data_IF_774022693994
#
_entry.id   IF_774022693994
#
_cell.length_a   1.000
_cell.length_b   1.000
_cell.length_c   1.000
_cell.angle_alpha   90.00
_cell.angle_beta   90.00
_cell.angle_gamma   90.00
#
_symmetry.space_group_name_H-M   'P 1'
#
loop_
_entity.id
_entity.type
_entity.pdbx_description
1 polymer ?
#
# COMPACT_ATOMS: atom_id res chain seq x y z
N UNK A 1 -31.72 -6.55 -50.33
CA UNK A 1 -31.12 -6.08 -49.17
C UNK A 1 -30.22 -6.96 -48.23
N UNK A 2 -29.18 -7.24 -48.23
CA UNK A 2 -28.03 -7.57 -46.41
C UNK A 2 -26.93 -7.08 -46.52
N UNK A 3 -26.78 -6.27 -45.67
CA UNK A 3 -25.83 -5.70 -45.54
C UNK A 3 -25.96 -5.54 -43.36
N UNK A 4 -25.18 -5.54 -42.35
CA UNK A 4 -24.01 -5.99 -42.07
C UNK A 4 -23.76 -6.82 -40.75
N UNK A 5 -23.17 -8.06 -40.68
CA UNK A 5 -22.95 -8.05 -39.28
C UNK A 5 -21.27 -8.70 -39.15
N UNK A 6 -20.38 -7.88 -38.95
CA UNK A 6 -19.30 -8.71 -39.18
C UNK A 6 -17.96 -7.42 -38.49
N UNK A 7 -18.31 -7.10 -37.66
CA UNK A 7 -16.70 -6.38 -36.85
C UNK A 7 -16.96 -6.58 -35.17
N UNK A 8 -17.42 -7.48 -34.72
CA UNK A 8 -17.16 -8.06 -33.06
C UNK A 8 -16.74 -9.17 -32.67
N UNK A 9 -16.41 -10.33 -33.98
CA UNK A 9 -16.09 -11.40 -33.95
C UNK A 9 -14.31 -11.46 -33.84
N UNK A 10 -13.46 -10.25 -34.84
CA UNK A 10 -12.16 -9.91 -34.47
C UNK A 10 -11.27 -9.21 -33.66
N UNK A 11 -12.31 -8.83 -32.79
CA UNK A 11 -11.71 -8.26 -31.15
C UNK A 11 -11.04 -9.48 -30.26
N UNK A 12 -12.23 -10.12 -30.31
CA UNK A 12 -12.86 -11.69 -29.55
C UNK A 12 -11.26 -12.30 -29.74
N UNK A 13 -10.57 -12.50 -31.34
CA UNK A 13 -9.80 -13.46 -31.45
C UNK A 13 -8.22 -12.94 -31.03
N UNK A 14 -8.30 -11.50 -30.88
CA UNK A 14 -6.46 -10.85 -30.51
C UNK A 14 -6.65 -11.58 -29.22
N UNK A 15 -7.83 -11.33 -28.20
CA UNK A 15 -7.52 -11.58 -26.56
C UNK A 15 -6.93 -13.09 -26.61
N UNK A 16 -8.13 -13.83 -27.51
CA UNK A 16 -7.38 -15.37 -27.58
C UNK A 16 -5.92 -15.50 -28.19
N UNK A 17 -5.33 -14.48 -29.39
CA UNK A 17 -3.82 -14.52 -29.22
C UNK A 17 -3.32 -14.49 -28.40
N UNK A 18 -3.22 -13.53 -27.40
CA UNK A 18 -2.96 -12.97 -25.96
C UNK A 18 -2.89 -14.34 -24.98
N UNK A 19 -3.75 -15.07 -24.83
CA UNK A 19 -3.82 -15.99 -23.97
C UNK A 19 -3.26 -17.17 -24.72
N UNK A 20 -2.75 -17.64 -25.65
CA UNK A 20 -2.14 -18.32 -26.00
C UNK A 20 0.00 -18.29 -25.23
N UNK A 21 0.16 -17.12 -25.47
CA UNK A 21 1.14 -16.75 -24.57
C UNK A 21 1.55 -17.22 -22.86
N UNK A 22 0.46 -16.96 -22.72
CA UNK A 22 0.17 -17.69 -21.05
C UNK A 22 1.08 -18.86 -21.28
N UNK A 23 0.74 -20.12 -21.58
CA UNK A 23 0.57 -21.38 -21.73
C UNK A 23 1.90 -21.45 -21.64
N UNK A 24 2.66 -20.80 -22.75
CA UNK A 24 4.47 -21.20 -22.49
C UNK A 24 5.55 -20.92 -20.93
N UNK A 25 5.03 -19.66 -20.73
CA UNK A 25 5.99 -19.05 -19.45
C UNK A 25 5.91 -20.03 -18.43
N UNK A 26 4.71 -20.28 -18.14
CA UNK A 26 4.45 -21.48 -17.05
C UNK A 26 5.69 -22.84 -17.23
N UNK A 27 6.08 -23.52 -18.34
CA UNK A 27 6.62 -24.39 -18.86
C UNK A 27 8.63 -24.04 -18.88
N UNK A 28 8.70 -22.71 -18.97
CA UNK A 28 10.44 -22.73 -19.39
C UNK A 28 10.98 -22.58 -18.04
N UNK A 29 10.70 -22.68 -16.80
CA UNK A 29 11.22 -22.23 -15.41
C UNK A 29 11.89 -23.57 -14.89
N UNK A 30 11.58 -25.23 -14.76
CA UNK A 30 11.80 -26.24 -14.62
C UNK A 30 12.53 -26.86 -14.98
N UNK A 31 13.30 -26.73 -15.41
CA UNK A 31 14.55 -27.84 -16.08
C UNK A 31 16.22 -26.62 -15.70
N UNK A 32 16.42 -26.80 -14.75
CA UNK A 32 18.04 -26.87 -14.62
C UNK A 32 18.58 -26.70 -13.46
N UNK A 33 18.56 -27.51 -12.19
CA UNK A 33 20.06 -27.82 -11.23
C UNK A 33 19.37 -29.29 -10.64
N UNK A 34 20.40 -29.72 -10.24
CA UNK A 34 20.50 -31.01 -8.98
C UNK A 34 20.93 -30.30 -8.35
N UNK A 35 20.16 -30.61 -6.87
CA UNK A 35 21.16 -30.07 -5.93
C UNK A 35 20.04 -29.40 -4.01
N UNK A 36 19.72 -30.36 -3.24
CA UNK A 36 19.01 -30.57 -2.08
C UNK A 36 18.07 -29.58 -2.04
N UNK A 37 17.07 -30.07 -1.31
CA UNK A 37 15.83 -29.74 -1.25
C UNK A 37 15.58 -28.94 0.17
N UNK A 38 14.63 -27.79 -0.35
CA UNK A 38 13.84 -27.20 1.04
C UNK A 38 12.56 -27.11 0.23
N UNK A 39 11.58 -27.90 1.16
CA UNK A 39 10.21 -27.96 0.81
C UNK A 39 9.41 -27.16 1.75
N UNK A 40 8.72 -25.99 1.17
CA UNK A 40 7.80 -25.61 2.16
C UNK A 40 6.96 -24.67 0.93
N UNK A 41 6.12 -24.70 0.66
CA UNK A 41 5.31 -24.36 -0.11
C UNK A 41 4.60 -23.22 1.36
N UNK A 42 4.36 -22.40 1.06
CA UNK A 42 3.54 -21.47 1.79
C UNK A 42 1.65 -22.06 1.46
N UNK A 43 1.51 -22.69 3.10
CA UNK A 43 0.47 -23.27 3.34
C UNK A 43 -0.99 -22.12 2.61
N UNK A 44 -1.80 -22.69 1.78
CA UNK A 44 -3.07 -21.47 1.59
C UNK A 44 -2.42 -21.75 0.19
N UNK A 45 -1.80 -21.48 -0.33
CA UNK A 45 -1.26 -20.53 -1.69
C UNK A 45 -2.00 -21.59 -2.82
N UNK A 46 -3.13 -21.41 -3.19
CA UNK A 46 -3.85 -21.67 -4.15
C UNK A 46 -3.67 -20.83 -5.73
N UNK A 47 -2.78 -21.18 -6.47
CA UNK A 47 -2.64 -20.96 -7.45
C UNK A 47 -3.38 -21.16 -8.42
N UNK A 48 -4.06 -20.15 -9.13
CA UNK A 48 -5.47 -20.47 -10.34
C UNK A 48 -5.25 -21.25 -11.42
N UNK A 49 -5.77 -22.62 -11.23
CA UNK A 49 -5.19 -23.67 -11.97
C UNK A 49 -6.58 -23.73 -12.58
N UNK A 50 -6.64 -24.24 -13.91
CA UNK A 50 -7.89 -24.90 -14.70
C UNK A 50 -7.88 -24.37 -15.70
N UNK A 51 -7.25 -23.63 -16.50
CA UNK A 51 -7.09 -22.91 -18.19
C UNK A 51 -8.52 -21.72 -17.82
N UNK A 52 -8.48 -21.34 -19.01
CA UNK A 52 -9.11 -20.48 -19.32
C UNK A 52 -10.66 -20.05 -18.70
N UNK A 53 -11.35 -21.37 -18.81
CA UNK A 53 -12.73 -21.46 -18.05
C UNK A 53 -12.64 -21.07 -17.08
N UNK A 54 -11.80 -21.69 -15.70
CA UNK A 54 -11.55 -21.92 -14.87
C UNK A 54 -11.21 -19.77 -14.18
N UNK A 55 -10.46 -19.39 -15.06
CA UNK A 55 -10.09 -17.77 -14.98
C UNK A 55 -11.49 -16.85 -15.11
N UNK A 56 -12.00 -17.41 -16.28
CA UNK A 56 -13.09 -16.64 -16.75
C UNK A 56 -14.09 -16.69 -15.58
N UNK A 57 -14.25 -17.85 -15.23
CA UNK A 57 -15.50 -17.98 -14.07
C UNK A 57 -14.86 -17.28 -12.38
N UNK A 58 -13.60 -17.22 -12.40
CA UNK A 58 -13.46 -16.54 -11.19
C UNK A 58 -13.20 -15.33 -11.28
N UNK A 59 -13.15 -14.52 -12.43
CA UNK A 59 -13.28 -12.90 -12.50
C UNK A 59 -15.25 -12.81 -12.66
N UNK A 60 -15.78 -13.77 -13.50
CA UNK A 60 -17.41 -13.47 -13.07
C UNK A 60 -18.07 -13.75 -11.88
N UNK A 61 -16.96 -14.24 -10.97
CA UNK A 61 -17.60 -14.25 -9.28
C UNK A 61 -17.34 -13.26 -8.61
N UNK A 62 -16.31 -11.99 -8.83
CA UNK A 62 -15.69 -11.19 -8.46
C UNK A 62 -16.02 -9.56 -8.83
N UNK A 63 -16.72 -8.65 -8.39
CA UNK A 63 -16.78 -7.66 -8.86
C UNK A 63 -15.72 -5.92 -8.62
N UNK A 64 -14.80 -6.65 -7.77
CA UNK A 64 -13.66 -5.88 -7.93
C UNK A 64 -12.49 -6.79 -7.58
N UNK A 65 -11.25 -5.95 -8.08
CA UNK A 65 -9.68 -6.78 -8.00
C UNK A 65 -9.25 -5.77 -7.22
N UNK A 66 -8.34 -6.09 -5.77
CA UNK A 66 -7.33 -5.38 -5.54
C UNK A 66 -5.99 -5.44 -5.40
N UNK A 67 -5.03 -5.08 -5.92
CA UNK A 67 -3.79 -5.48 -6.52
C UNK A 67 -2.97 -5.19 -5.54
N UNK A 68 -1.58 -5.53 -4.79
CA UNK A 68 -0.40 -4.92 -4.71
C UNK A 68 0.53 -4.33 -5.41
N UNK A 69 1.03 -3.31 -4.94
CA UNK A 69 1.88 -2.55 -5.81
C UNK A 69 3.45 -3.44 -5.97
N UNK A 70 3.90 -3.06 -5.06
CA UNK A 70 5.59 -3.40 -5.00
C UNK A 70 5.80 -4.52 -4.92
N UNK A 71 6.31 -5.41 -5.81
CA UNK A 71 6.32 -6.87 -5.81
C UNK A 71 5.06 -7.98 -6.36
N UNK A 72 4.22 -6.80 -6.90
CA UNK A 72 3.24 -7.56 -7.42
C UNK A 72 3.37 -6.86 -9.18
N UNK A 73 3.26 -5.69 -9.19
CA UNK A 73 3.20 -5.02 -10.44
C UNK A 73 4.48 -4.47 -10.73
N UNK A 74 5.18 -4.02 -10.54
CA UNK A 74 6.53 -3.90 -10.43
C UNK A 74 7.49 -3.99 -9.02
N UNK A 75 9.31 -4.20 -9.77
CA UNK A 75 10.15 -4.25 -8.86
C UNK A 75 11.02 -3.30 -9.21
N UNK A 76 11.22 -2.28 -7.96
CA UNK A 76 11.94 -0.85 -8.06
C UNK A 76 11.32 -0.33 -9.34
N UNK A 77 12.27 0.35 -10.65
CA UNK A 77 11.49 0.98 -11.51
C UNK A 77 11.11 0.32 -12.71
N UNK A 78 10.94 -1.04 -13.01
CA UNK A 78 10.43 -1.89 -13.58
C UNK A 78 9.53 -2.35 -13.34
N UNK A 79 8.51 -2.57 -13.93
CA UNK A 79 6.74 -3.45 -14.58
C UNK A 79 7.04 -4.74 -14.25
N UNK A 80 6.21 -5.65 -14.17
CA UNK A 80 6.33 -6.69 -14.19
C UNK A 80 5.68 -7.43 -15.35
N UNK A 81 5.59 -8.30 -16.09
CA UNK A 81 5.79 -8.26 -17.68
C UNK A 81 4.04 -9.22 -17.45
N UNK A 82 3.19 -8.61 -18.23
CA UNK A 82 1.35 -9.25 -18.07
C UNK A 82 1.16 -8.77 -17.12
N UNK A 83 1.75 -7.80 -16.11
CA UNK A 83 0.40 -6.97 -15.39
C UNK A 83 -0.06 -5.83 -15.99
N UNK A 84 0.56 -5.06 -16.79
CA UNK A 84 -0.51 -3.97 -17.70
C UNK A 84 -1.67 -5.22 -18.44
N UNK A 85 -1.83 -6.32 -18.63
CA UNK A 85 -2.62 -7.09 -19.35
C UNK A 85 -3.75 -7.15 -18.62
N UNK A 86 -3.27 -7.88 -17.66
CA UNK A 86 -4.04 -8.51 -16.45
C UNK A 86 -4.98 -7.23 -16.08
N UNK A 87 -4.52 -6.20 -15.79
CA UNK A 87 -5.73 -5.16 -15.07
C UNK A 87 -6.30 -4.55 -16.42
N UNK A 88 -5.89 -4.40 -17.71
CA UNK A 88 -6.43 -3.71 -19.00
C UNK A 88 -7.88 -5.01 -19.22
N UNK A 89 -7.00 -6.11 -19.01
CA UNK A 89 -8.71 -7.19 -19.38
C UNK A 89 -9.48 -7.31 -18.15
N UNK A 90 -9.22 -7.19 -16.84
CA UNK A 90 -9.85 -7.12 -15.77
C UNK A 90 -11.27 -5.59 -15.89
N UNK A 91 -10.72 -4.57 -16.35
CA UNK A 91 -11.70 -3.71 -16.47
C UNK A 91 -12.21 -3.51 -17.54
N UNK A 92 -11.51 -4.22 -19.04
CA UNK A 92 -12.67 -4.19 -19.63
C UNK A 92 -13.77 -5.34 -19.47
N UNK A 93 -13.61 -6.01 -18.95
CA UNK A 93 -14.47 -6.98 -18.25
C UNK A 93 -15.69 -6.47 -17.57
N UNK A 94 -15.26 -5.43 -16.68
CA UNK A 94 -16.46 -4.37 -16.26
C UNK A 94 -15.51 -4.44 -14.59
N UNK A 95 -15.16 -4.72 -14.44
CA UNK A 95 -14.36 -4.95 -13.12
C UNK A 95 -13.91 -4.06 -12.22
N UNK A 96 -14.18 -3.62 -11.01
CA UNK A 96 -13.08 -2.36 -10.64
C UNK A 96 -11.70 -3.32 -10.12
N UNK A 97 -10.99 -1.87 -10.40
CA UNK A 97 -9.32 -2.38 -10.16
C UNK A 97 -8.74 -1.21 -9.28
N UNK A 98 -8.51 -1.69 -7.92
CA UNK A 98 -7.72 -1.12 -7.29
C UNK A 98 -6.66 -1.37 -6.62
N UNK A 99 -5.49 -0.79 -6.37
CA UNK A 99 -4.26 -0.55 -6.28
C UNK A 99 -3.74 -0.45 -4.34
N UNK A 100 -2.74 -0.98 -4.18
CA UNK A 100 -2.68 -1.00 -2.78
C UNK A 100 -1.32 -1.20 -2.44
N UNK A 101 -1.14 -0.35 -1.31
CA UNK A 101 0.69 -0.24 -1.33
C UNK A 101 0.68 0.05 0.02
N UNK A 102 1.63 0.17 0.65
CA UNK A 102 2.29 0.07 2.33
C UNK A 102 3.53 1.37 2.06
N UNK A 103 4.07 1.87 0.86
CA UNK A 103 4.97 2.45 0.25
C UNK A 103 3.90 4.09 0.52
N UNK A 104 4.39 4.87 1.78
CA UNK A 104 3.69 6.28 2.61
C UNK A 104 3.95 7.48 2.38
N UNK A 105 6.14 7.38 1.37
CA UNK A 105 6.80 7.98 1.09
C UNK A 105 6.07 9.17 -0.12
N UNK A 106 5.07 8.49 -0.91
CA UNK A 106 4.19 8.92 -2.14
C UNK A 106 2.52 9.79 -1.64
N UNK A 107 1.93 10.67 -2.07
CA UNK A 107 0.78 10.64 -2.11
C UNK A 107 0.33 9.91 -3.37
N UNK A 108 -1.03 9.48 -3.39
CA UNK A 108 -2.11 8.82 -4.95
C UNK A 108 -1.69 9.68 -5.73
N UNK A 109 -1.36 11.14 -5.83
CA UNK A 109 -1.46 11.54 -7.31
C UNK A 109 0.06 11.58 -7.31
N UNK A 110 1.07 11.44 -6.85
CA UNK A 110 2.11 10.43 -6.98
C UNK A 110 2.65 9.51 -7.79
N UNK A 111 1.67 8.42 -7.34
CA UNK A 111 1.33 7.39 -8.03
C UNK A 111 0.53 7.14 -9.40
N UNK A 112 -0.60 7.85 -10.17
CA UNK A 112 -1.06 8.26 -11.29
C UNK A 112 0.17 8.29 -11.92
N UNK A 113 1.65 8.94 -11.84
CA UNK A 113 2.60 9.25 -12.86
C UNK A 113 3.48 7.84 -12.57
N UNK A 114 3.58 7.24 -11.89
CA UNK A 114 4.45 5.83 -11.25
C UNK A 114 3.71 4.87 -12.08
N UNK A 115 2.41 4.71 -12.08
CA UNK A 115 1.66 3.77 -13.07
C UNK A 115 1.90 4.15 -14.54
N UNK A 116 1.99 4.78 -14.89
CA UNK A 116 2.30 5.68 -16.11
C UNK A 116 3.49 5.00 -16.70
N UNK A 117 4.70 5.55 -15.95
CA UNK A 117 6.44 5.15 -15.67
C UNK A 117 6.47 3.88 -15.50
N UNK A 118 5.76 2.85 -14.81
CA UNK A 118 6.17 1.76 -14.70
C UNK A 118 5.56 0.25 -15.61
N UNK A 119 4.41 0.94 -16.02
CA UNK A 119 2.72 -0.17 -17.04
C UNK A 119 2.73 0.91 -17.92
N UNK A 120 2.96 1.95 -18.72
CA UNK A 120 1.96 2.70 -19.10
C UNK A 120 0.53 2.46 -19.42
N UNK A 121 0.49 2.82 -17.85
CA UNK A 121 -1.20 2.52 -17.37
C UNK A 121 -1.42 3.73 -16.68
N UNK A 122 -2.48 4.14 -17.47
CA UNK A 122 -3.60 5.26 -16.90
C UNK A 122 -4.33 5.21 -15.61
N UNK A 123 -3.89 5.44 -14.73
CA UNK A 123 -5.18 5.35 -13.41
C UNK A 123 -5.12 6.63 -12.57
N UNK A 124 -6.71 6.26 -11.84
CA UNK A 124 -6.73 7.89 -11.23
C UNK A 124 -6.47 7.44 -9.88
N UNK A 125 -5.93 8.51 -9.45
CA UNK A 125 -5.46 8.55 -7.56
C UNK A 125 -6.52 8.00 -6.64
N UNK A 126 -7.71 7.70 -7.22
CA UNK A 126 -8.80 7.28 -6.10
C UNK A 126 -9.24 5.70 -6.67
N UNK A 127 -8.31 5.29 -7.30
CA UNK A 127 -7.99 4.12 -7.88
C UNK A 127 -6.64 3.18 -6.88
N UNK A 128 -6.56 4.49 -6.14
CA UNK A 128 -5.44 3.93 -5.14
C UNK A 128 -5.20 3.73 -3.93
N UNK A 129 -4.74 2.85 -2.84
CA UNK A 129 -4.82 2.87 -1.52
C UNK A 129 -3.27 2.81 -1.12
N UNK A 130 -2.77 4.23 -0.84
CA UNK A 130 -1.52 4.05 -0.62
C UNK A 130 -1.15 4.11 1.25
N UNK A 131 -0.59 3.58 1.77
CA UNK A 131 -0.41 3.92 3.24
C UNK A 131 -0.41 5.39 4.17
N UNK A 132 -0.03 6.26 2.89
CA UNK A 132 -0.05 7.77 3.56
C UNK A 132 -1.47 8.29 3.28
N UNK A 133 -2.27 8.15 2.58
CA UNK A 133 -3.93 7.87 2.15
C UNK A 133 -4.50 7.37 3.26
N UNK A 134 -4.30 5.99 3.81
CA UNK A 134 -4.78 5.56 5.21
C UNK A 134 -4.62 6.13 6.21
N UNK A 135 -3.12 6.63 6.16
CA UNK A 135 -3.49 7.53 8.02
C UNK A 135 -4.46 8.12 7.70
N UNK A 136 -4.59 9.54 6.80
CA UNK A 136 -5.58 10.54 6.91
C UNK A 136 -6.71 10.23 6.63
N UNK A 137 -6.52 9.03 5.75
CA UNK A 137 -8.68 8.59 6.03
C UNK A 137 -8.84 7.91 7.37
N UNK A 138 -8.13 7.41 8.13
CA UNK A 138 -8.16 6.86 9.39
C UNK A 138 -8.21 7.84 10.44
N UNK A 139 -7.40 9.08 10.46
CA UNK A 139 -7.66 9.74 11.33
C UNK A 139 -8.83 10.50 11.12
N UNK A 140 -9.18 10.61 10.02
CA UNK A 140 -10.40 11.24 9.41
C UNK A 140 -11.83 10.58 10.01
N UNK A 141 -11.76 9.15 9.89
CA UNK A 141 -13.05 8.43 9.80
C UNK A 141 -13.08 8.81 11.68
N UNK A 142 -11.91 8.39 13.03
CA UNK A 142 -11.90 8.46 14.21
C UNK A 142 -12.22 10.02 14.88
N UNK A 143 -11.99 10.87 13.99
CA UNK A 143 -12.18 12.58 14.48
C UNK A 143 -14.26 12.98 14.39
N UNK A 144 -14.59 13.79 15.30
CA UNK A 144 -16.39 14.31 15.31
C UNK A 144 -15.98 15.29 13.62
N UNK A 145 -17.05 15.37 12.77
CA UNK A 145 -16.54 16.36 11.67
C UNK A 145 -17.02 17.96 12.10
N UNK A 146 -17.52 18.05 13.13
CA UNK A 146 -17.77 19.53 13.84
C UNK A 146 -16.70 19.69 14.86
N UNK A 147 -15.79 18.84 15.34
CA UNK A 147 -14.62 18.98 16.29
C UNK A 147 -13.85 20.50 15.44
N UNK A 148 -12.92 21.15 15.59
CA UNK A 148 -11.24 21.60 15.58
C UNK A 148 -10.16 19.86 15.53
N UNK A 149 -9.31 20.20 14.28
CA UNK A 149 -8.68 18.93 13.86
C UNK A 149 -7.67 19.07 15.14
N UNK A 150 -6.65 18.47 15.58
CA UNK A 150 -6.00 18.53 16.01
C UNK A 150 -4.84 18.83 14.91
N UNK A 151 -3.83 19.84 15.38
CA UNK A 151 -2.26 19.68 14.62
C UNK A 151 -1.87 17.99 14.77
N UNK A 152 -1.06 17.71 13.85
CA UNK A 152 -0.14 16.27 13.84
C UNK A 152 1.51 16.37 13.59
N UNK A 153 1.90 16.15 14.81
CA UNK A 153 3.57 15.57 14.58
C UNK A 153 4.09 14.47 13.84
N UNK A 154 4.28 14.63 12.64
CA UNK A 154 4.50 13.91 11.76
C UNK A 154 6.33 13.58 11.43
N UNK A 155 6.59 12.52 11.54
CA UNK A 155 7.42 11.48 11.34
C UNK A 155 7.63 10.81 9.95
N UNK A 156 8.25 11.17 8.67
CA UNK A 156 7.69 10.49 7.47
C UNK A 156 8.17 11.51 6.50
N UNK A 157 8.38 10.95 5.25
CA UNK A 157 8.22 11.47 3.88
C UNK A 157 7.33 12.49 3.46
N UNK A 158 7.71 12.88 1.87
CA UNK A 158 6.63 14.42 1.48
C UNK A 158 4.45 13.61 1.86
N UNK A 159 4.68 11.89 1.00
CA UNK A 159 3.42 11.75 1.12
C UNK A 159 2.61 11.76 1.73
N UNK A 160 3.01 11.38 3.11
CA UNK A 160 2.55 11.62 4.24
C UNK A 160 1.77 12.90 4.30
N UNK A 161 2.20 13.75 4.99
CA UNK A 161 2.40 15.28 4.48
C UNK A 161 1.30 15.77 4.26
N UNK A 162 1.58 15.68 2.17
CA UNK A 162 0.20 15.72 1.62
C UNK A 162 -1.10 15.52 1.43
N UNK A 163 -0.86 14.01 1.89
CA UNK A 163 -2.24 13.42 2.22
C UNK A 163 -2.97 13.67 3.95
N UNK A 164 -2.16 14.49 4.27
CA UNK A 164 -2.66 14.94 5.75
C UNK A 164 -3.24 16.13 5.59
N UNK A 165 -2.74 17.18 4.77
CA UNK A 165 -3.31 18.41 4.30
C UNK A 165 -4.21 18.17 3.58
N UNK A 166 -4.07 17.58 2.53
CA UNK A 166 -5.68 17.05 1.75
C UNK A 166 -6.54 16.67 2.49
N UNK A 167 -6.53 15.78 3.48
CA UNK A 167 -7.32 15.74 4.42
C UNK A 167 -7.79 16.91 5.44
N UNK A 168 -7.08 18.21 5.16
CA UNK A 168 -7.19 19.51 6.06
C UNK A 168 -6.90 19.66 7.37
N UNK A 169 -5.83 18.05 7.64
CA UNK A 169 -4.88 18.83 8.81
C UNK A 169 -3.34 19.54 8.71
N UNK A 170 -2.98 20.63 9.90
CA UNK A 170 -2.32 20.83 9.55
C UNK A 170 -1.14 20.12 10.48
N UNK A 171 0.24 20.28 9.64
CA UNK A 171 0.87 19.17 10.01
C UNK A 171 2.66 19.93 10.16
N UNK A 172 3.14 19.65 11.38
CA UNK A 172 4.53 19.82 11.93
C UNK A 172 5.38 18.60 11.56
N UNK A 173 6.36 18.92 11.04
CA UNK A 173 7.32 17.72 10.90
C UNK A 173 7.48 17.02 9.60
N UNK A 174 7.61 15.92 8.95
CA UNK A 174 7.88 15.55 7.96
C UNK A 174 9.29 15.83 7.23
N UNK A 175 9.55 16.29 6.14
CA UNK A 175 10.55 16.75 5.82
C UNK A 175 11.05 18.19 5.85
N UNK A 176 9.80 19.02 6.53
CA UNK A 176 10.42 20.76 7.54
C UNK A 176 11.67 20.61 8.33
N UNK A 177 11.08 19.41 8.83
CA UNK A 177 12.17 19.24 9.88
C UNK A 177 13.63 18.33 9.30
N UNK A 178 13.67 18.24 8.03
CA UNK A 178 15.32 17.49 7.40
C UNK A 178 16.27 18.38 7.86
N UNK A 179 17.63 17.40 8.10
CA UNK A 179 18.70 18.51 8.43
C UNK A 179 18.76 19.21 10.08
N UNK A 180 17.49 19.16 10.94
CA UNK A 180 17.36 19.33 11.89
C UNK A 180 18.35 19.41 13.11
N UNK A 181 19.14 19.56 14.28
CA UNK A 181 20.14 19.55 14.60
C UNK A 181 19.65 19.17 16.22
N UNK A 182 20.52 18.24 17.27
CA UNK A 182 20.42 18.62 18.79
C UNK A 182 19.72 20.33 19.40
N UNK A 183 20.86 21.64 18.98
CA UNK A 183 21.30 22.39 19.19
C UNK A 183 19.90 23.24 18.39
N UNK A 184 19.09 22.80 17.47
CA UNK A 184 18.01 23.20 17.08
C UNK A 184 17.18 22.77 17.77
N UNK A 185 16.82 21.95 18.29
CA UNK A 185 16.12 20.98 19.65
C UNK A 185 15.96 22.18 20.89
N UNK A 186 17.00 21.92 21.60
CA UNK A 186 17.36 22.89 22.62
C UNK A 186 16.89 24.71 22.62
N UNK A 187 16.86 24.73 21.41
CA UNK A 187 16.58 25.97 20.94
C UNK A 187 15.42 26.46 20.90
N UNK A 188 14.37 25.63 19.99
CA UNK A 188 12.77 25.49 19.66
C UNK A 188 11.78 24.76 20.47
N UNK A 189 12.86 24.19 21.41
CA UNK A 189 11.40 23.10 21.91
C UNK A 189 11.70 23.54 23.18
N UNK A 190 10.55 23.85 24.34
CA UNK A 190 10.07 23.71 25.31
C UNK A 190 9.78 22.53 25.60
N UNK A 191 9.83 21.84 26.34
CA UNK A 191 9.29 20.52 26.44
C UNK A 191 8.57 20.57 28.04
N UNK A 192 8.16 21.47 28.83
CA UNK A 192 7.88 21.65 29.90
C UNK A 192 6.23 22.50 29.38
N UNK A 193 6.15 23.22 27.65
CA UNK A 193 5.01 23.76 27.25
C UNK A 193 5.08 23.80 25.99
N UNK A 194 5.26 22.43 25.73
CA UNK A 194 4.77 21.69 24.22
C UNK A 194 3.13 22.29 23.43
N UNK A 195 2.90 22.84 22.26
CA UNK A 195 1.78 22.94 21.91
C UNK A 195 0.73 22.28 21.94
N UNK A 196 -0.53 22.92 22.24
CA UNK A 196 -1.15 22.18 23.20
C UNK A 196 -2.61 21.96 21.68
N UNK A 197 -2.52 22.14 20.72
CA UNK A 197 -3.42 21.97 19.50
C UNK A 197 -2.75 20.68 18.78
N UNK A 198 -1.93 20.19 19.46
CA UNK A 198 -0.99 19.01 18.78
C UNK A 198 -1.87 17.92 19.66
N UNK A 199 -2.47 17.05 18.78
CA UNK A 199 -3.39 15.88 19.55
C UNK A 199 -3.09 14.76 18.70
N UNK A 200 -2.18 14.64 18.07
CA UNK A 200 -2.00 13.22 16.53
C UNK A 200 0.23 13.16 16.67
N UNK A 201 0.63 12.11 16.91
CA UNK A 201 1.61 11.84 16.17
C UNK A 201 1.47 10.50 15.16
N UNK A 202 1.85 11.22 14.01
CA UNK A 202 2.13 10.30 12.89
C UNK A 202 2.83 9.56 12.20
N UNK A 203 3.62 8.14 12.58
CA UNK A 203 5.06 7.77 12.22
C UNK A 203 4.69 7.05 10.42
N UNK A 204 5.66 7.42 9.36
CA UNK A 204 6.00 6.53 8.19
C UNK A 204 6.91 5.89 7.93
N UNK A 205 7.62 5.84 6.71
CA UNK A 205 9.29 5.83 6.54
C UNK A 205 9.58 6.97 6.48
N UNK A 206 10.78 7.17 7.00
CA UNK A 206 11.23 8.84 7.07
C UNK A 206 13.01 8.41 6.88
N UNK A 207 13.62 8.93 5.54
CA UNK A 207 14.90 8.81 5.37
C UNK A 207 15.91 9.65 5.20
N UNK A 208 15.71 10.94 5.95
CA UNK A 208 15.94 11.80 6.59
C UNK A 208 15.52 11.88 8.36
N UNK A 209 15.57 10.68 8.96
CA UNK A 209 15.28 10.54 10.53
C UNK A 209 16.24 10.76 11.43
N UNK A 210 15.70 11.83 11.99
CA UNK A 210 16.68 12.71 13.27
C UNK A 210 16.49 12.78 14.22
N UNK A 211 17.39 12.96 15.72
CA UNK A 211 17.27 12.87 17.01
C UNK A 211 16.29 14.03 17.24
N UNK A 212 16.16 15.44 16.82
CA UNK A 212 15.54 16.46 16.81
C UNK A 212 13.51 15.94 16.46
N UNK A 213 13.75 15.08 15.30
CA UNK A 213 12.00 14.38 14.91
C UNK A 213 12.05 13.45 16.03
N UNK A 214 12.41 12.74 16.58
CA UNK A 214 12.09 11.54 17.14
C UNK A 214 11.91 11.61 18.56
N UNK A 215 12.48 13.04 19.24
CA UNK A 215 12.59 13.71 20.66
C UNK A 215 10.86 14.53 20.53
N UNK A 216 10.59 15.35 19.64
CA UNK A 216 9.65 15.93 19.53
C UNK A 216 8.28 14.84 19.62
N UNK A 217 8.52 14.10 18.88
CA UNK A 217 7.28 12.75 18.44
C UNK A 217 7.14 12.24 20.04
N UNK A 218 8.15 11.88 20.48
CA UNK A 218 8.19 11.27 21.72
C UNK A 218 7.87 11.73 23.34
N UNK A 219 8.34 13.44 23.16
CA UNK A 219 7.25 14.32 24.00
C UNK A 219 5.85 14.22 23.83
N UNK A 220 5.19 14.82 22.65
CA UNK A 220 3.67 14.63 22.11
C UNK A 220 3.44 12.94 22.66
N UNK A 221 4.02 11.62 22.65
CA UNK A 221 3.57 10.74 22.78
C UNK A 221 3.20 10.56 24.25
N UNK A 222 4.42 11.16 25.16
CA UNK A 222 4.78 11.36 26.47
C UNK A 222 3.47 12.09 26.95
N UNK A 223 2.85 13.30 26.45
CA UNK A 223 1.27 14.18 26.68
C UNK A 223 0.55 13.72 26.61
N UNK A 224 0.41 12.20 26.11
CA UNK A 224 -1.04 11.74 25.83
C UNK A 224 -1.52 11.93 24.48
N UNK A 225 -0.67 12.23 23.52
CA UNK A 225 -1.34 12.58 21.66
C UNK A 225 -1.14 11.22 21.53
N UNK A 226 -2.24 10.66 20.61
CA UNK A 226 -2.83 9.71 19.81
C UNK A 226 -2.06 9.39 18.90
N UNK A 227 -0.78 7.86 19.12
CA UNK A 227 0.06 7.83 18.17
C UNK A 227 -0.68 6.46 16.83
N UNK A 228 0.08 7.19 16.17
CA UNK A 228 -0.67 5.83 14.29
C UNK A 228 0.76 5.98 13.52
N UNK A 229 0.63 5.06 13.15
CA UNK A 229 1.53 4.05 12.29
C UNK A 229 1.27 3.51 10.68
N UNK A 230 1.61 4.56 9.94
CA UNK A 230 1.51 4.69 8.30
C UNK A 230 1.14 2.76 7.85
N UNK A 231 2.64 2.10 8.14
CA UNK A 231 2.84 0.87 8.25
C UNK A 231 3.88 0.04 9.42
N UNK A 232 4.13 -0.72 9.64
CA UNK A 232 5.05 -1.04 11.06
C UNK A 232 6.36 -1.60 10.44
N UNK A 233 6.14 -1.72 8.44
CA UNK A 233 7.09 -2.99 8.27
C UNK A 233 8.58 -2.78 8.56
N UNK A 234 9.25 -3.53 8.79
CA UNK A 234 10.55 -3.73 9.67
C UNK A 234 11.36 -3.14 8.60
N UNK A 235 11.66 -3.95 7.34
CA UNK A 235 12.70 -3.59 6.19
C UNK A 235 11.34 -3.27 5.11
N UNK A 236 12.61 -2.24 4.08
CA UNK A 236 12.30 -1.77 3.10
C UNK A 236 13.29 -2.93 1.97
N UNK A 237 13.11 -3.67 0.67
CA UNK A 237 13.72 -4.19 -0.43
C UNK A 237 14.29 -2.92 -0.71
N UNK A 238 15.54 -2.85 -1.01
CA UNK A 238 16.70 -1.97 -1.59
C UNK A 238 17.41 -2.36 -3.36
N UNK A 239 17.29 -3.88 -3.19
CA UNK A 239 17.93 -4.73 -4.18
C UNK A 239 17.48 -5.96 -4.40
N UNK A 240 17.26 -6.20 -5.74
CA UNK A 240 16.56 -7.25 -6.30
C UNK A 240 17.31 -8.79 -6.10
N UNK A 241 18.07 -8.49 -5.18
CA UNK A 241 19.08 -9.82 -4.71
C UNK A 241 19.13 -10.17 -3.23
N UNK A 242 18.01 -9.45 -2.65
CA UNK A 242 17.88 -9.20 -1.17
C UNK A 242 18.24 -8.31 -0.24
N UNK A 243 19.00 -7.63 -0.77
CA UNK A 243 19.49 -6.45 -0.35
C UNK A 243 18.85 -5.53 0.59
N UNK A 244 17.96 -5.44 1.87
CA UNK A 244 17.10 -5.00 2.89
C UNK A 244 18.03 -3.42 3.30
N UNK A 245 17.16 -2.46 3.47
CA UNK A 245 17.51 -1.15 4.52
C UNK A 245 16.48 -1.31 5.66
N UNK A 246 16.43 -0.21 6.43
CA UNK A 246 15.31 -0.30 7.49
C UNK A 246 13.79 0.33 6.29
N UNK A 247 12.96 -0.50 7.26
CA UNK A 247 11.17 -0.34 6.56
C UNK A 247 10.81 0.82 7.37
N UNK A 248 9.60 0.97 7.70
CA UNK A 248 8.97 2.37 8.35
C UNK A 248 8.45 1.78 10.22
N UNK A 249 9.00 0.78 10.13
CA UNK A 249 8.84 -0.05 11.62
C UNK A 249 9.86 1.17 12.18
N UNK A 250 11.23 1.30 11.77
CA UNK A 250 12.18 1.71 12.30
C UNK A 250 11.54 3.49 12.78
N UNK A 251 10.96 4.44 12.00
CA UNK A 251 10.74 5.31 13.04
C UNK A 251 9.67 5.32 13.83
N UNK A 252 8.41 4.10 14.15
CA UNK A 252 7.59 4.24 15.50
C UNK A 252 8.32 3.18 16.58
N UNK A 253 9.48 2.38 16.24
CA UNK A 253 10.37 1.73 17.00
C UNK A 253 10.89 2.72 17.59
N UNK A 254 11.65 3.65 16.93
CA UNK A 254 12.31 5.00 17.91
C UNK A 254 11.60 5.63 18.97
N UNK A 255 10.13 6.22 18.50
CA UNK A 255 9.33 7.14 19.38
C UNK A 255 8.65 6.28 20.42
N UNK A 256 7.93 4.55 19.98
CA UNK A 256 7.97 4.05 20.93
C UNK A 256 8.67 3.58 22.06
N UNK A 257 10.44 3.11 21.99
CA UNK A 257 11.11 3.29 22.65
C UNK A 257 11.14 4.18 23.59
N UNK A 258 11.78 5.45 22.97
CA UNK A 258 11.61 6.86 23.57
C UNK A 258 10.76 7.12 25.07
N UNK A 259 9.67 6.92 24.37
CA UNK A 259 8.28 7.36 25.00
C UNK A 259 8.08 6.64 26.28
N UNK A 260 8.29 5.59 25.96
CA UNK A 260 8.17 4.22 26.93
C UNK A 260 7.21 3.35 26.96
N UNK A 261 6.73 3.27 25.45
CA UNK A 261 5.49 2.80 25.21
C UNK A 261 5.94 1.01 24.44
N UNK A 262 5.06 0.34 24.34
CA UNK A 262 5.46 -1.28 23.74
C UNK A 262 4.36 -0.73 22.50
N UNK A 263 3.49 -0.56 21.90
CA UNK A 263 2.83 -0.24 20.89
C UNK A 263 2.55 1.02 20.61
N UNK A 264 2.07 1.48 19.41
CA UNK A 264 1.38 2.40 19.09
C UNK A 264 -0.26 2.45 18.64
N UNK A 265 -0.75 2.99 18.88
CA UNK A 265 -2.17 3.28 19.08
C UNK A 265 -3.02 2.58 18.17
N UNK A 266 -2.67 2.93 16.56
CA UNK A 266 -3.28 1.93 15.55
C UNK A 266 -1.78 2.10 14.49
N UNK A 267 -2.19 1.14 13.42
CA UNK A 267 -1.52 1.04 12.31
C UNK A 267 -2.39 0.90 11.06
N UNK A 268 -2.14 2.15 10.67
CA UNK A 268 -3.51 2.53 9.05
C UNK A 268 -3.49 1.38 8.32
N UNK A 269 -1.80 1.48 7.69
CA UNK A 269 -1.91 0.86 6.42
C UNK A 269 -1.88 -0.58 6.66
N UNK A 270 -0.97 -1.65 5.79
CA UNK A 270 -1.28 -3.09 6.07
C UNK A 270 -0.18 -3.14 7.00
N UNK A 271 -0.38 -4.37 7.76
CA UNK A 271 -1.39 -5.52 7.69
C UNK A 271 -2.75 -5.03 8.27
N UNK A 272 -2.98 -4.13 8.75
CA UNK A 272 -4.17 -3.65 9.84
C UNK A 272 -5.95 -3.74 8.80
N UNK A 273 -6.56 -4.51 9.74
CA UNK A 273 -8.21 -4.76 9.45
C UNK A 273 -8.73 -3.59 9.21
N UNK A 274 -8.12 -2.12 10.19
CA UNK A 274 -8.45 -0.63 9.92
C UNK A 274 -8.74 -0.38 8.40
N UNK A 275 -7.50 -0.77 7.73
CA UNK A 275 -7.33 -0.49 5.89
C UNK A 275 -8.90 -0.95 5.52
N UNK A 276 -9.00 -2.38 5.50
CA UNK A 276 -9.82 -2.85 5.01
C UNK A 276 -11.41 -2.81 4.99
N UNK A 277 -11.69 -2.06 6.88
CA UNK A 277 -12.72 -1.19 7.25
C UNK A 277 -12.73 0.00 6.21
N UNK A 278 -11.82 1.07 6.09
CA UNK A 278 -11.55 2.03 5.77
C UNK A 278 -11.82 1.94 3.98
N UNK A 279 -11.28 1.05 3.21
CA UNK A 279 -11.44 0.53 2.04
C UNK A 279 -13.43 -0.05 1.63
N UNK A 280 -13.94 -0.47 2.17
CA UNK A 280 -15.32 -0.98 2.18
C UNK A 280 -16.02 0.36 1.84
N UNK A 281 -15.65 0.99 3.90
CA UNK A 281 -16.49 2.22 3.33
C UNK A 281 -16.46 3.46 1.85
N UNK A 282 -14.90 3.61 1.87
CA UNK A 282 -14.92 4.37 0.50
C UNK A 282 -15.36 3.82 -0.54
N UNK A 283 -15.38 2.66 -0.47
CA UNK A 283 -15.39 2.30 -1.94
C UNK A 283 -16.62 1.50 -2.55
N UNK A 284 -17.81 1.33 -1.46
CA UNK A 284 -19.01 0.81 -1.20
C UNK A 284 -19.45 -0.46 -1.51
N UNK A 285 -17.45 -1.21 -0.80
CA UNK A 285 -17.64 -3.01 -1.11
C UNK A 285 -18.08 -3.47 0.43
N UNK A 286 -19.07 -4.69 0.25
CA UNK A 286 -19.62 -5.58 1.54
C UNK A 286 -19.09 -6.35 2.16
N UNK A 287 -18.29 -6.15 3.99
CA UNK A 287 -17.73 -6.22 4.63
C UNK A 287 -17.68 -8.08 5.10
N UNK A 288 -19.05 -7.95 4.93
CA UNK A 288 -19.40 -9.55 4.89
C UNK A 288 -19.07 -10.54 3.94
N UNK A 289 -17.55 -9.66 3.55
CA UNK A 289 -16.89 -10.16 2.51
C UNK A 289 -15.60 -9.99 2.60
N UNK A 290 -14.16 -10.80 3.22
CA UNK A 290 -13.44 -10.34 3.33
C UNK A 290 -12.56 -11.75 3.65
N UNK A 291 -11.07 -11.71 3.55
CA UNK A 291 -10.14 -13.07 3.13
C UNK A 291 -9.02 -13.29 1.60
N UNK A 292 -7.96 -12.59 1.53
CA UNK A 292 -6.82 -12.53 0.58
C UNK A 292 -5.34 -12.98 0.91
N UNK A 293 -4.02 -12.24 0.02
CA UNK A 293 -2.96 -13.23 -0.14
C UNK A 293 -1.81 -12.47 0.64
N UNK A 294 -0.94 -13.23 0.97
CA UNK A 294 0.85 -12.99 1.52
C UNK A 294 1.36 -13.34 0.00
N UNK A 295 2.83 -12.12 -0.04
CA UNK A 295 3.90 -12.44 -0.98
C UNK A 295 5.03 -12.80 0.07
N UNK A 296 5.85 -13.54 -0.50
CA UNK A 296 7.23 -13.86 0.47
C UNK A 296 7.41 -12.48 1.19
N UNK A 297 8.06 -12.26 2.49
CA UNK A 297 8.09 -10.84 3.31
C UNK A 297 7.10 -10.52 3.95
N UNK A 298 7.09 -10.17 5.07
CA UNK A 298 6.67 -9.71 6.17
C UNK A 298 5.16 -8.70 5.79
N UNK A 299 3.90 -9.09 5.11
CA UNK A 299 2.95 -8.47 4.88
C UNK A 299 1.55 -9.80 4.25
N UNK A 300 0.64 -9.85 5.02
CA UNK A 300 -1.02 -9.99 4.77
C UNK A 300 -1.43 -11.27 4.78
N UNK A 301 -2.80 -12.14 5.07
CA UNK A 301 -3.37 -12.15 4.83
C UNK A 301 -5.25 -11.41 5.69
N UNK A 302 -6.28 -10.71 5.43
CA UNK A 302 -7.13 -11.66 3.97
C UNK A 302 -8.49 -10.69 3.16
N UNK A 303 -8.49 -10.63 2.63
CA UNK A 303 -9.54 -10.11 1.66
C UNK A 303 -10.65 -10.47 0.59
N UNK A 304 -11.43 -11.52 0.05
CA UNK A 304 -12.41 -12.08 -0.45
C UNK A 304 -14.21 -11.00 -0.30
N UNK A 305 -14.03 -10.28 -0.99
CA UNK A 305 -14.90 -9.68 -0.94
C UNK A 305 -16.06 -10.77 -2.20
N UNK A 306 -17.21 -10.35 -2.62
CA UNK A 306 -17.22 -10.64 -4.47
C UNK A 306 -16.17 -9.99 -5.19
N UNK A 307 -14.68 -9.85 -4.78
CA UNK A 307 -13.57 -8.69 -4.96
C UNK A 307 -12.69 -10.25 -4.72
N UNK A 308 -12.30 -10.28 -6.57
CA UNK A 308 -10.81 -11.16 -6.43
C UNK A 308 -9.07 -10.61 -6.30
N UNK A 309 -9.04 -11.32 -5.24
CA UNK A 309 -7.31 -10.53 -4.47
C UNK A 309 -6.49 -11.87 -5.65
N UNK A 310 -5.75 -11.06 -6.52
CA UNK A 310 -4.58 -11.93 -7.49
C UNK A 310 -3.96 -10.94 -6.67
N UNK A 311 -2.80 -12.05 -6.24
CA UNK A 311 -1.41 -11.63 -5.20
C UNK A 311 -0.77 -13.15 -5.99
N UNK A 312 0.06 -12.86 -7.35
CA UNK A 312 1.30 -13.53 -7.48
C UNK A 312 1.92 -13.33 -8.73
N UNK A 313 2.77 -13.80 -9.63
CA UNK A 313 3.79 -14.27 -9.02
C UNK A 313 4.83 -14.00 -9.31
N UNK A 314 5.83 -14.20 -8.89
CA UNK A 314 6.61 -15.20 -8.22
C UNK A 314 7.11 -15.33 -7.13
#
# INVERSE_FOLDING_TARGET
MRRSLGRGVAALDRAALSLRRWSWLIRSSTKAAMGTSFSSAAEGASVLSGGEEASAEFVKRHDAFIFDCDGVLWHGARGIEGAREAILSLRASGRKVLFVTNNSTKAREDYVQTFRERLDLEVRQEDVIAASWAAAAYLKQCSDPRASKPKIMLIGMSGLTKELSFAGYEVLGGPAFNGKTVEDLERELDFEHLDEDVGTVVTGLDKDLNYYKVAMAAAYVQKGCLFVASNTDATLPMKPNGTFGPGAGLSSAAVLNTAGRDAVDAVAGKPSALLGATVCETFGLDPSRYVARRGHGASWSMFRCRAGVLATMC
#
